data_IF_476037890698
#
_entry.id   IF_476037890698
#
_cell.length_a   1.000
_cell.length_b   1.000
_cell.length_c   1.000
_cell.angle_alpha   90.00
_cell.angle_beta   90.00
_cell.angle_gamma   90.00
#
_symmetry.space_group_name_H-M   'P 1'
#
loop_
_entity.id
_entity.type
_entity.pdbx_description
1 polymer ?
#
# COMPACT_ATOMS: atom_id res chain seq x y z
N UNK A 1 -14.50 -11.52 14.39
CA UNK A 1 -14.72 -10.39 13.75
C UNK A 1 -13.86 -10.46 15.65
N UNK A 2 -12.66 -9.28 15.39
CA UNK A 2 -11.68 -8.45 16.39
C UNK A 2 -12.07 -7.37 16.94
N UNK A 3 -12.80 -7.11 18.25
CA UNK A 3 -12.71 -5.40 18.60
C UNK A 3 -11.57 -5.25 19.19
N UNK A 4 -11.58 -3.53 18.77
CA UNK A 4 -10.17 -3.00 19.28
C UNK A 4 -10.73 -1.41 19.63
N UNK A 5 -10.34 -1.18 21.08
CA UNK A 5 -10.50 -0.02 21.66
C UNK A 5 -9.67 1.21 21.08
N UNK A 6 -10.04 2.21 20.89
CA UNK A 6 -9.67 3.22 20.35
C UNK A 6 -8.51 4.08 21.64
N UNK A 7 -7.41 4.02 21.66
CA UNK A 7 -6.68 4.40 22.87
C UNK A 7 -6.22 5.71 22.88
N UNK A 8 -5.45 6.59 23.80
CA UNK A 8 -5.69 7.82 23.98
C UNK A 8 -4.82 8.75 22.81
N UNK A 9 -5.09 9.92 22.48
CA UNK A 9 -5.06 10.31 21.04
C UNK A 9 -5.39 9.60 19.78
N UNK A 10 -6.44 8.95 19.51
CA UNK A 10 -6.98 8.33 18.26
C UNK A 10 -6.44 6.90 18.11
N UNK A 11 -5.64 6.26 18.64
CA UNK A 11 -4.98 5.14 18.15
C UNK A 11 -5.79 3.69 18.25
N UNK A 12 -5.64 3.27 17.22
CA UNK A 12 -6.24 2.26 16.80
C UNK A 12 -5.09 0.81 17.01
N UNK A 13 -5.15 0.10 18.02
CA UNK A 13 -4.08 -1.27 17.85
C UNK A 13 -4.69 -2.57 17.05
N UNK A 14 -3.34 -2.97 16.38
CA UNK A 14 -3.77 -3.82 15.20
C UNK A 14 -3.20 -5.36 15.77
N UNK A 15 -4.55 -5.98 16.41
CA UNK A 15 -3.96 -7.30 16.94
C UNK A 15 -2.78 -8.20 16.13
N UNK A 16 -2.60 -9.33 16.64
CA UNK A 16 -1.12 -9.37 16.21
C UNK A 16 -1.62 -10.46 15.03
N UNK A 17 -2.62 -11.09 15.24
CA UNK A 17 -3.17 -12.13 13.96
C UNK A 17 -3.24 -10.69 12.15
N UNK A 18 -3.52 -10.54 13.11
CA UNK A 18 -3.86 -9.70 12.10
C UNK A 18 -2.38 -8.52 11.33
N UNK A 19 -1.90 -8.60 12.06
CA UNK A 19 -0.35 -8.12 11.68
C UNK A 19 0.29 -8.95 11.04
N UNK A 20 0.28 -10.31 11.67
CA UNK A 20 0.89 -11.39 11.00
C UNK A 20 0.58 -11.18 9.08
N UNK A 21 -0.79 -11.97 9.24
CA UNK A 21 -0.92 -11.90 7.92
C UNK A 21 -0.95 -10.93 6.60
N UNK A 22 -1.27 -9.79 7.50
CA UNK A 22 -0.92 -8.33 6.61
C UNK A 22 0.42 -8.09 6.33
N UNK A 23 1.43 -9.01 6.65
CA UNK A 23 3.11 -8.00 7.20
C UNK A 23 3.36 -7.02 6.88
N UNK A 24 2.61 -6.82 8.06
CA UNK A 24 3.11 -4.96 8.72
C UNK A 24 3.94 -5.26 9.51
N UNK A 25 5.41 -4.96 9.51
CA UNK A 25 6.10 -4.66 10.53
C UNK A 25 6.47 -2.93 10.89
N UNK A 26 7.41 -2.83 11.58
CA UNK A 26 8.15 -1.77 12.10
C UNK A 26 8.59 -0.52 11.14
N UNK A 27 8.38 0.52 10.37
CA UNK A 27 8.48 0.87 9.38
C UNK A 27 7.40 0.84 8.11
N UNK A 28 6.49 -0.14 7.98
CA UNK A 28 5.43 -0.58 6.99
C UNK A 28 4.96 1.15 6.70
N UNK A 29 4.85 1.62 5.83
CA UNK A 29 4.28 2.58 5.21
C UNK A 29 2.66 2.11 4.99
N UNK A 30 1.73 2.89 5.91
CA UNK A 30 0.08 2.74 5.69
C UNK A 30 -0.61 3.81 5.04
N UNK A 31 -1.48 3.60 3.99
CA UNK A 31 -2.69 4.15 3.42
C UNK A 31 -3.61 4.07 4.35
N UNK A 32 -4.11 5.23 4.49
CA UNK A 32 -5.59 5.30 5.16
C UNK A 32 -6.51 6.53 4.87
N UNK A 33 -7.32 5.98 4.01
CA UNK A 33 -8.91 6.13 3.15
C UNK A 33 -10.00 6.36 3.79
N UNK A 34 -10.50 7.03 3.83
CA UNK A 34 -11.63 7.30 4.50
C UNK A 34 -13.12 7.39 3.07
N UNK A 35 -13.39 6.21 3.78
CA UNK A 35 -14.94 5.64 2.92
C UNK A 35 -16.00 5.76 3.82
N UNK A 36 -17.34 5.89 2.76
CA UNK A 36 -18.71 5.88 3.37
C UNK A 36 -18.91 4.88 4.45
N UNK A 37 -18.37 3.69 4.55
CA UNK A 37 -18.91 2.60 5.65
C UNK A 37 -17.51 2.57 6.18
N UNK A 38 -16.80 3.47 6.54
CA UNK A 38 -15.81 3.30 7.28
C UNK A 38 -14.03 3.73 6.67
N UNK A 39 -13.22 3.07 7.37
CA UNK A 39 -11.76 3.22 7.17
C UNK A 39 -11.10 2.26 6.82
N UNK A 40 -10.54 2.55 5.05
CA UNK A 40 -9.85 1.36 4.90
C UNK A 40 -8.08 1.91 5.33
N UNK A 41 -7.38 0.71 5.95
CA UNK A 41 -6.27 1.12 6.34
C UNK A 41 -5.38 -0.64 5.03
N UNK A 42 -4.85 0.08 4.56
CA UNK A 42 -3.60 -0.69 3.41
C UNK A 42 -2.28 -0.27 3.65
N UNK A 43 -1.48 -1.70 3.91
CA UNK A 43 -0.44 -1.70 4.01
C UNK A 43 0.75 -1.66 2.33
N UNK A 44 1.27 -0.37 2.47
CA UNK A 44 2.04 -0.13 1.38
C UNK A 44 3.62 -0.91 1.16
N UNK A 45 3.42 -2.29 1.05
CA UNK A 45 4.58 -2.95 1.17
C UNK A 45 5.08 -3.34 -0.34
N UNK A 46 5.62 -4.11 -0.66
CA UNK A 46 6.16 -4.86 -1.83
C UNK A 46 5.23 -5.85 -2.58
N UNK A 47 4.39 -6.42 -2.04
CA UNK A 47 2.93 -7.38 -2.27
C UNK A 47 2.27 -6.36 -2.48
N UNK A 48 2.12 -5.23 -1.84
CA UNK A 48 0.95 -3.83 -2.35
C UNK A 48 1.03 -3.73 -3.93
N UNK A 49 2.38 -2.99 -4.37
CA UNK A 49 2.84 -3.23 -5.90
C UNK A 49 2.92 -4.32 -6.61
N UNK A 50 3.28 -5.34 -6.25
CA UNK A 50 3.08 -6.83 -6.74
C UNK A 50 2.03 -7.45 -7.52
N UNK A 51 0.60 -6.76 -7.18
CA UNK A 51 -0.74 -6.65 -7.37
C UNK A 51 -1.01 -6.23 -8.58
N UNK A 52 0.09 -4.97 -8.97
CA UNK A 52 -0.57 -4.12 -9.82
C UNK A 52 0.46 -4.20 -11.43
N UNK A 53 1.86 -5.43 -10.90
CA UNK A 53 2.58 -5.87 -11.40
C UNK A 53 1.95 -6.64 -13.16
N UNK A 54 1.96 -6.30 -14.44
CA UNK A 54 1.23 -6.65 -15.42
C UNK A 54 -0.26 -6.49 -15.73
N UNK A 55 -0.53 -5.18 -14.86
CA UNK A 55 -1.92 -4.77 -15.21
C UNK A 55 -1.77 -3.76 -16.49
N UNK A 56 -0.82 -3.45 -16.82
CA UNK A 56 -1.04 -2.66 -18.23
C UNK A 56 -0.60 -3.81 -19.52
N UNK A 57 -1.50 -3.24 -20.47
CA UNK A 57 -1.15 -4.40 -21.76
C UNK A 57 0.20 -3.66 -22.47
N UNK A 58 0.40 -4.99 -23.36
CA UNK A 58 1.80 -4.14 -24.33
C UNK A 58 3.00 -4.66 -23.60
N UNK A 59 3.17 -5.72 -22.99
CA UNK A 59 4.53 -6.60 -22.37
C UNK A 59 5.58 -5.04 -22.60
N UNK A 60 5.13 -3.83 -21.80
CA UNK A 60 6.34 -3.34 -20.92
C UNK A 60 6.29 -2.04 -22.00
N UNK A 61 5.49 -2.08 -23.01
CA UNK A 61 5.06 -0.54 -23.54
C UNK A 61 5.36 0.30 -23.19
N UNK A 62 4.51 0.88 -21.59
CA UNK A 62 5.05 1.70 -20.66
C UNK A 62 5.90 2.04 -19.54
N UNK A 63 6.90 1.07 -19.51
CA UNK A 63 8.20 1.07 -18.75
C UNK A 63 8.70 1.44 -20.20
N UNK A 64 8.78 1.38 -21.19
CA UNK A 64 9.80 1.60 -22.37
C UNK A 64 9.49 3.73 -22.22
N UNK A 65 8.40 3.92 -22.06
CA UNK A 65 7.92 5.36 -22.18
C UNK A 65 8.57 6.08 -21.24
N UNK A 66 8.24 5.47 -20.36
CA UNK A 66 9.22 5.86 -18.68
C UNK A 66 10.38 6.16 -18.65
N UNK A 67 11.06 4.80 -19.67
CA UNK A 67 12.77 5.11 -19.75
C UNK A 67 13.65 6.11 -20.39
N UNK A 68 12.24 6.13 -21.62
CA UNK A 68 12.98 7.90 -22.50
C UNK A 68 12.61 8.80 -22.00
N UNK A 69 11.43 8.87 -20.85
CA UNK A 69 11.24 10.12 -20.40
C UNK A 69 11.80 10.85 -19.13
N UNK A 70 12.52 9.58 -18.68
CA UNK A 70 13.55 9.52 -17.64
C UNK A 70 15.29 10.22 -18.22
N UNK A 71 15.31 9.77 -19.58
CA UNK A 71 16.54 10.05 -20.11
C UNK A 71 16.52 11.89 -20.43
N UNK A 72 15.61 12.00 -20.85
CA UNK A 72 15.30 13.83 -20.80
C UNK A 72 15.32 14.42 -20.01
N UNK A 73 14.85 13.84 -19.12
CA UNK A 73 14.82 14.70 -17.72
C UNK A 73 16.13 15.19 -17.03
N UNK A 74 17.13 14.19 -17.45
CA UNK A 74 18.70 13.99 -16.95
C UNK A 74 19.53 14.54 -17.62
N UNK A 75 19.20 15.47 -19.10
CA UNK A 75 19.71 16.28 -19.94
C UNK A 75 19.75 17.13 -19.63
#
# INVERSE_FOLDING_TARGET
MNLSVVTSKGRVVIPLKMRQHLNITKGTKISIEERVDGLIVTPINSKYFEKFAGILPGRGKAIKSLLKDRQIDKR
#
